data_IF_504898802484
#
_entry.id   IF_504898802484
#
_cell.length_a   1.000
_cell.length_b   1.000
_cell.length_c   1.000
_cell.angle_alpha   90.00
_cell.angle_beta   90.00
_cell.angle_gamma   90.00
#
_symmetry.space_group_name_H-M   'P 1'
#
loop_
_entity.id
_entity.type
_entity.pdbx_description
1 polymer ?
#
# COMPACT_ATOMS: atom_id res chain seq x y z
N UNK A 1 -2.13 16.76 -9.50
CA UNK A 1 -2.73 15.92 -9.32
C UNK A 1 -3.59 16.21 -7.52
N UNK A 2 -4.94 16.23 -7.62
CA UNK A 2 -5.73 16.39 -6.79
C UNK A 2 -5.75 15.49 -5.93
N UNK A 3 -5.71 15.44 -4.26
CA UNK A 3 -6.16 14.79 -3.68
C UNK A 3 -7.18 13.34 -4.21
N UNK A 4 -8.50 13.30 -4.69
CA UNK A 4 -9.03 12.92 -4.94
C UNK A 4 -8.48 11.59 -6.01
N UNK A 5 -7.84 12.66 -7.29
CA UNK A 5 -7.30 12.28 -8.64
C UNK A 5 -5.91 10.80 -7.38
N UNK A 6 -5.22 11.48 -6.65
CA UNK A 6 -4.36 10.29 -6.16
C UNK A 6 -4.95 9.02 -5.46
N UNK A 7 -5.86 9.31 -4.65
CA UNK A 7 -6.97 8.13 -3.92
C UNK A 7 -6.90 6.99 -5.27
N UNK A 8 -7.51 7.62 -6.23
CA UNK A 8 -7.67 7.16 -7.03
C UNK A 8 -6.95 6.08 -7.83
N UNK A 9 -6.06 6.40 -7.93
CA UNK A 9 -4.28 6.45 -8.89
C UNK A 9 -4.27 4.85 -7.33
N UNK A 10 -4.38 5.39 -6.54
CA UNK A 10 -3.69 4.39 -5.56
C UNK A 10 -4.58 3.08 -5.41
N UNK A 11 -5.96 3.15 -5.53
CA UNK A 11 -6.81 2.24 -5.46
C UNK A 11 -6.67 1.26 -6.35
N UNK A 12 -6.60 2.03 -8.10
CA UNK A 12 -6.47 1.66 -9.21
C UNK A 12 -5.10 0.54 -9.27
N UNK A 13 -3.96 0.76 -8.66
CA UNK A 13 -2.89 0.08 -8.22
C UNK A 13 -3.14 -1.03 -7.24
N UNK A 14 -3.76 -0.74 -5.92
CA UNK A 14 -3.74 -1.91 -5.29
C UNK A 14 -4.71 -2.95 -5.87
N UNK A 15 -5.90 -2.77 -6.53
CA UNK A 15 -6.48 -3.48 -7.04
C UNK A 15 -6.13 -3.94 -8.26
N UNK A 16 -4.66 -3.82 -8.92
CA UNK A 16 -4.21 -4.37 -9.96
C UNK A 16 -5.05 -4.03 -11.62
N UNK A 17 -5.64 -2.69 -11.29
CA UNK A 17 -6.14 -2.13 -12.79
C UNK A 17 -5.21 -1.71 -13.40
N UNK A 18 -4.00 -1.42 -12.45
CA UNK A 18 -2.96 -0.21 -13.20
C UNK A 18 -1.76 -1.04 -12.61
N UNK A 19 -0.87 -1.29 -13.57
CA UNK A 19 0.54 -1.74 -12.93
C UNK A 19 1.22 -1.29 -11.73
N UNK A 20 2.10 -2.07 -11.04
CA UNK A 20 2.66 -1.51 -9.56
C UNK A 20 3.56 -0.71 -10.38
N UNK A 21 4.82 -0.67 -11.03
CA UNK A 21 5.64 0.19 -11.86
C UNK A 21 5.16 0.94 -12.46
N UNK A 22 4.01 1.05 -13.28
CA UNK A 22 3.64 2.70 -13.58
C UNK A 22 3.45 3.83 -11.94
N UNK A 23 2.98 2.74 -11.15
CA UNK A 23 2.38 3.48 -10.01
C UNK A 23 4.13 4.00 -9.14
N UNK A 24 5.00 3.02 -9.68
CA UNK A 24 6.41 3.49 -8.94
C UNK A 24 6.80 4.28 -9.55
N UNK A 25 7.08 4.79 -10.81
CA UNK A 25 7.77 5.75 -11.50
C UNK A 25 7.07 6.67 -11.27
N UNK A 26 5.65 7.21 -10.96
CA UNK A 26 4.98 7.81 -10.83
C UNK A 26 4.90 8.44 -9.23
N UNK A 27 5.30 7.65 -8.49
CA UNK A 27 5.60 8.01 -7.10
C UNK A 27 7.48 8.56 -7.23
N UNK A 28 8.14 7.86 -8.05
CA UNK A 28 9.54 8.46 -7.73
C UNK A 28 9.26 9.98 -8.65
N UNK A 29 8.59 10.93 -9.36
CA UNK A 29 8.57 12.07 -9.21
C UNK A 29 8.34 13.07 -8.23
N UNK A 30 8.06 12.54 -7.51
CA UNK A 30 7.80 13.16 -5.85
C UNK A 30 9.34 13.41 -5.54
N UNK A 31 9.43 14.38 -4.63
CA UNK A 31 10.57 15.01 -3.81
C UNK A 31 10.18 14.30 -2.32
N UNK A 32 11.47 14.31 -1.74
CA UNK A 32 11.14 13.18 -0.17
C UNK A 32 9.79 13.22 0.30
N UNK A 33 9.56 14.88 0.75
CA UNK A 33 8.23 15.10 1.36
C UNK A 33 6.89 14.73 0.90
N UNK A 34 6.78 14.45 -0.60
CA UNK A 34 5.55 13.97 -1.31
C UNK A 34 5.67 12.73 -1.25
N UNK A 35 6.65 12.45 -0.99
CA UNK A 35 6.97 10.83 -0.87
C UNK A 35 6.87 9.99 0.24
N UNK A 36 6.99 11.20 1.41
CA UNK A 36 6.51 10.48 2.73
C UNK A 36 4.84 10.78 2.80
N UNK A 37 4.52 11.75 2.27
CA UNK A 37 2.99 12.23 2.55
C UNK A 37 1.84 11.02 1.58
N UNK A 38 2.48 10.47 0.98
CA UNK A 38 2.00 9.34 -0.09
C UNK A 38 1.98 8.06 0.48
N UNK A 39 3.27 7.67 1.71
CA UNK A 39 3.76 7.06 2.11
C UNK A 39 2.34 6.25 2.99
N UNK A 40 2.16 8.15 3.90
CA UNK A 40 1.66 8.12 4.99
C UNK A 40 -0.07 7.94 4.86
N UNK A 41 -0.40 8.29 3.17
CA UNK A 41 -1.68 7.95 3.03
C UNK A 41 -2.12 6.39 2.89
N UNK A 42 -0.82 5.83 2.11
CA UNK A 42 -1.13 4.46 2.16
C UNK A 42 -1.64 3.54 3.43
N UNK A 43 -0.74 3.96 4.16
CA UNK A 43 -0.65 3.09 5.55
C UNK A 43 -2.22 3.78 5.84
N UNK A 44 -2.37 4.71 6.06
CA UNK A 44 -3.90 4.68 6.34
C UNK A 44 -4.91 4.25 5.93
N UNK A 45 -4.99 3.61 4.93
CA UNK A 45 -5.39 2.95 3.83
C UNK A 45 -5.64 1.56 4.56
N UNK A 46 -4.22 1.30 4.46
CA UNK A 46 -4.03 -0.24 5.26
C UNK A 46 -4.53 -0.80 6.14
N UNK A 47 -4.41 0.59 7.38
CA UNK A 47 -5.19 0.31 8.69
C UNK A 47 -6.55 0.24 8.28
N UNK A 48 -7.49 1.04 7.29
CA UNK A 48 -8.70 1.26 7.24
C UNK A 48 -8.94 -0.34 6.46
N UNK A 49 -8.67 -1.12 5.61
CA UNK A 49 -7.99 -2.23 5.30
C UNK A 49 -8.86 -3.22 6.43
N UNK A 50 -7.96 -3.26 7.30
CA UNK A 50 -7.44 -3.92 8.59
C UNK A 50 -6.39 -5.08 7.96
N UNK A 51 -5.79 -4.85 7.13
CA UNK A 51 -4.19 -5.83 7.40
C UNK A 51 -3.85 -6.39 7.86
N UNK A 52 -3.31 -7.16 8.15
CA UNK A 52 -3.20 -8.42 9.55
C UNK A 52 -2.28 -9.27 8.95
N UNK A 53 -1.62 -9.93 9.77
CA UNK A 53 -0.52 -11.31 9.86
C UNK A 53 -0.55 -12.12 8.48
N UNK A 54 -1.95 -12.72 8.47
CA UNK A 54 -2.12 -13.38 6.92
C UNK A 54 -1.79 -12.59 5.43
N UNK A 55 -1.94 -11.55 5.65
CA UNK A 55 -1.98 -10.48 4.46
C UNK A 55 -0.37 -10.55 3.81
N UNK A 56 0.22 -10.81 4.56
CA UNK A 56 2.00 -10.09 5.08
C UNK A 56 2.75 -11.15 3.78
N UNK A 57 2.66 -12.35 3.57
CA UNK A 57 3.55 -13.43 2.77
C UNK A 57 2.86 -12.74 1.16
N UNK A 58 1.57 -12.82 0.71
CA UNK A 58 1.73 -12.58 -0.58
C UNK A 58 1.33 -11.05 -0.74
N UNK A 59 1.50 -10.13 0.42
CA UNK A 59 1.73 -9.00 -0.09
C UNK A 59 3.19 -8.50 -0.98
N UNK A 60 3.38 -9.41 -0.07
CA UNK A 60 5.42 -9.02 -0.90
C UNK A 60 5.71 -9.94 -1.94
N UNK A 61 5.55 -11.26 -2.33
CA UNK A 61 5.29 -11.48 -3.41
C UNK A 61 4.65 -10.76 -4.52
N UNK A 62 3.62 -10.26 -3.93
CA UNK A 62 2.37 -9.08 -4.93
C UNK A 62 3.76 -7.42 -5.57
N UNK A 63 4.42 -7.58 -4.18
CA UNK A 63 5.13 -5.76 -4.26
C UNK A 63 6.38 -6.62 -5.11
N UNK A 64 6.81 -7.94 -5.83
CA UNK A 64 7.84 -7.62 -5.96
C UNK A 64 9.23 -7.01 -5.61
N UNK A 65 9.41 -6.94 -4.44
CA UNK A 65 10.54 -6.45 -3.79
C UNK A 65 11.31 -7.71 -3.38
N UNK A 66 12.40 -7.39 -3.24
CA UNK A 66 13.63 -8.33 -2.62
C UNK A 66 13.53 -8.22 -1.37
N UNK A 67 13.57 -10.05 -1.20
CA UNK A 67 13.11 -9.66 0.60
C UNK A 67 14.15 -9.61 1.65
N UNK A 68 15.11 -9.09 1.29
CA UNK A 68 16.09 -8.26 1.79
C UNK A 68 15.80 -6.83 1.86
N UNK A 69 14.82 -6.36 1.55
CA UNK A 69 14.37 -4.98 1.37
C UNK A 69 13.48 -4.53 2.99
N UNK A 70 14.47 -3.24 3.77
CA UNK A 70 14.47 -3.41 4.61
C UNK A 70 12.38 -3.17 5.16
N UNK A 71 11.90 -2.78 3.97
CA UNK A 71 10.30 -2.72 4.00
C UNK A 71 9.49 -4.23 4.24
N UNK A 72 9.88 -5.45 3.30
CA UNK A 72 9.60 -6.17 3.44
C UNK A 72 9.93 -7.22 4.47
N UNK A 73 11.54 -6.69 5.25
CA UNK A 73 11.58 -7.21 6.77
C UNK A 73 10.97 -7.33 7.74
N UNK A 74 10.85 -5.46 7.74
CA UNK A 74 9.54 -4.89 8.56
C UNK A 74 8.12 -5.61 8.92
N UNK A 75 7.85 -5.93 7.52
CA UNK A 75 6.43 -6.29 7.37
C UNK A 75 6.23 -7.69 7.92
N UNK A 76 6.99 -8.32 7.54
CA UNK A 76 7.31 -10.07 7.93
C UNK A 76 7.58 -9.90 9.48
N UNK A 77 8.69 -9.56 10.36
CA UNK A 77 8.87 -9.45 11.59
C UNK A 77 8.17 -9.29 12.59
N UNK A 78 6.59 -8.17 12.64
CA UNK A 78 6.11 -8.12 13.43
C UNK A 78 4.71 -7.66 12.89
N UNK A 79 3.53 -7.11 14.09
CA UNK A 79 2.04 -7.07 13.47
C UNK A 79 2.46 -5.44 12.06
N UNK A 80 1.55 -5.90 11.01
CA UNK A 80 0.96 -4.58 9.88
C UNK A 80 1.51 -3.12 10.80
N UNK A 81 0.32 -3.34 11.11
CA UNK A 81 -0.14 -2.18 11.75
C UNK A 81 0.94 -0.79 12.94
N UNK A 82 1.64 -1.81 13.29
CA UNK A 82 2.45 -1.49 14.11
C UNK A 82 3.49 -1.59 13.55
N UNK A 83 4.25 -1.74 12.48
CA UNK A 83 5.45 -1.65 11.39
C UNK A 83 5.03 -0.60 10.49
N UNK A 84 3.88 0.02 10.17
CA UNK A 84 3.64 0.67 9.43
C UNK A 84 4.54 2.11 9.19
N UNK A 85 4.51 3.03 10.48
CA UNK A 85 5.38 4.24 10.99
C UNK A 85 6.82 4.33 10.87
N UNK A 86 7.31 2.64 10.66
CA UNK A 86 8.77 2.09 10.26
C UNK A 86 9.08 2.52 9.05
N UNK A 87 7.87 1.59 8.40
CA UNK A 87 8.36 1.42 6.94
C UNK A 87 7.76 3.26 5.90
N UNK A 88 6.74 3.76 6.42
CA UNK A 88 6.75 5.31 6.46
C UNK A 88 7.89 6.27 7.09
N UNK A 89 8.82 5.53 7.51
CA UNK A 89 9.96 6.41 8.17
C UNK A 89 11.35 6.30 7.06
N UNK A 90 11.46 5.19 6.48
CA UNK A 90 12.40 4.81 5.73
C UNK A 90 12.83 5.49 4.91
N UNK A 91 14.74 5.84 5.09
CA UNK A 91 15.22 6.45 3.96
C UNK A 91 14.84 6.86 2.72
N UNK A 92 15.11 7.81 1.80
CA UNK A 92 14.59 7.93 0.50
C UNK A 92 14.68 6.92 -0.52
N UNK A 93 16.44 6.20 -0.49
CA UNK A 93 16.91 5.12 -1.20
C UNK A 93 15.74 3.97 -0.61
N UNK A 94 15.00 4.01 -0.18
CA UNK A 94 14.06 3.04 0.50
C UNK A 94 12.50 3.04 0.57
N UNK A 95 12.13 4.20 -0.31
CA UNK A 95 10.36 4.76 -0.26
C UNK A 95 10.14 4.11 -1.62
N UNK A 96 10.96 3.66 -2.54
CA UNK A 96 10.08 2.86 -3.71
C UNK A 96 9.68 1.39 -2.91
N UNK A 97 10.67 0.60 -2.60
CA UNK A 97 10.13 -0.67 -2.11
C UNK A 97 9.01 -0.31 -0.59
N UNK A 98 9.09 0.27 -0.33
CA UNK A 98 8.13 0.74 1.11
C UNK A 98 7.14 1.02 0.16
N UNK A 99 6.80 1.78 -0.97
CA UNK A 99 5.96 1.92 -2.06
C UNK A 99 5.17 0.96 -2.05
N UNK A 100 6.06 -0.29 -2.93
CA UNK A 100 5.38 -1.08 -3.92
C UNK A 100 4.73 -2.27 -2.64
N UNK A 101 5.06 -2.22 -1.39
CA UNK A 101 4.95 -3.25 -0.44
C UNK A 101 3.37 -2.54 0.26
N UNK A 102 3.19 -1.17 0.56
CA UNK A 102 2.33 -0.61 1.42
C UNK A 102 1.07 -0.73 0.04
N UNK A 103 1.37 -0.85 -1.41
CA UNK A 103 0.17 -0.70 -1.88
C UNK A 103 -0.51 -2.26 -2.22
N UNK A 104 0.34 -2.65 -2.46
CA UNK A 104 0.32 -4.70 -2.13
C UNK A 104 -0.30 -5.42 -1.17
N UNK A 105 0.02 -4.60 0.05
CA UNK A 105 -0.86 -4.86 1.48
C UNK A 105 -1.83 -4.46 1.32
N UNK A 106 -2.24 -2.92 0.85
CA UNK A 106 -3.75 -2.71 0.64
C UNK A 106 -4.48 -3.43 -0.05
N UNK A 107 -3.66 -4.11 -1.46
CA UNK A 107 -4.48 -4.73 -2.51
C UNK A 107 -5.17 -6.30 -1.63
N UNK A 108 -3.99 -6.74 -0.86
CA UNK A 108 -4.20 -7.97 -0.02
C UNK A 108 -5.13 -7.71 0.89
N UNK A 109 -5.34 -6.95 1.66
CA UNK A 109 -6.15 -6.84 2.84
C UNK A 109 -7.50 -6.39 2.09
N UNK A 110 -7.60 -4.85 1.23
CA UNK A 110 -8.86 -4.85 0.72
C UNK A 110 -9.29 -6.17 -0.05
N UNK A 111 -9.02 -6.97 -0.99
CA UNK A 111 -9.46 -8.15 -1.47
C UNK A 111 -9.80 -9.02 -0.32
N UNK A 112 -9.22 -9.23 0.91
CA UNK A 112 -10.04 -9.91 1.78
C UNK A 112 -10.98 -9.14 2.30
N UNK A 113 -10.91 -8.10 2.72
CA UNK A 113 -12.06 -7.27 2.87
C UNK A 113 -13.56 -7.32 1.89
N UNK A 114 -13.15 -7.57 1.13
CA UNK A 114 -14.35 -7.55 0.15
C UNK A 114 -15.44 -8.51 0.12
N UNK A 115 -14.88 -9.67 0.59
CA UNK A 115 -15.89 -11.03 0.52
C UNK A 115 -16.27 -11.09 2.14
N UNK A 116 -15.86 -10.12 3.12
CA UNK A 116 -16.82 -10.06 4.40
C UNK A 116 -17.80 -8.74 4.34
N UNK A 117 -17.23 -7.73 3.59
CA UNK A 117 -18.03 -6.25 3.50
C UNK A 117 -19.26 -6.34 2.93
N UNK A 118 -19.97 -7.87 2.54
CA UNK A 118 -21.17 -7.27 2.02
C UNK A 118 -21.95 -6.08 1.87
N UNK A 119 -21.02 -5.17 0.84
CA UNK A 119 -21.76 -3.78 0.66
C UNK A 119 -21.61 -2.99 1.24
N UNK A 120 -21.43 -3.14 2.49
CA UNK A 120 -21.65 -1.78 3.91
C UNK A 120 -20.17 -0.88 3.70
N UNK A 121 -19.45 -1.20 3.12
CA UNK A 121 -18.15 -0.30 3.19
C UNK A 121 -18.50 1.17 2.37
N UNK A 122 -18.47 2.31 3.47
CA UNK A 122 -18.58 3.67 2.91
C UNK A 122 -16.93 4.16 2.10
N UNK A 123 -16.19 3.29 2.21
CA UNK A 123 -14.79 4.46 1.89
C UNK A 123 -14.40 4.50 0.30
N UNK A 124 -13.85 5.89 0.30
CA UNK A 124 -13.84 5.61 -1.38
C UNK A 124 -12.58 4.52 -1.99
N UNK A 125 -11.66 4.46 -1.28
CA UNK A 125 -10.75 3.39 -1.76
C UNK A 125 -11.31 1.94 -2.12
N UNK A 126 -12.22 1.59 -1.16
CA UNK A 126 -13.39 0.44 -0.98
C UNK A 126 -14.22 0.47 -2.50
N UNK A 127 -14.54 1.53 -2.81
CA UNK A 127 -15.90 1.38 -3.84
C UNK A 127 -15.70 1.86 -5.23
N UNK A 128 -14.18 1.58 -5.89
CA UNK A 128 -13.85 1.24 -7.16
C UNK A 128 -14.75 -0.36 -7.58
N UNK A 129 -15.83 -0.16 -8.44
CA UNK A 129 -16.41 -1.02 -9.04
C UNK A 129 -15.56 -1.80 -10.14
N UNK A 130 -15.06 -3.07 -9.64
CA UNK A 130 -13.91 -3.66 -11.18
C UNK A 130 -14.86 -3.91 -12.61
#
# INVERSE_FOLDING_TARGET
MTPGERSDLLNRLAQRIRPLDEGAHWFERHDQAGRRAILDMLAEYVIQARADEQDRDEAITRAGVKEGDTAAVLLRVGEPRLQLRKICGLPGYQQVPAFRVLVSLLGVADDRRRVSCAGQCTHAWHQLRR
#
